data_IF_172527089930
#
_entry.id   IF_172527089930
#
_cell.length_a   1.000
_cell.length_b   1.000
_cell.length_c   1.000
_cell.angle_alpha   90.00
_cell.angle_beta   90.00
_cell.angle_gamma   90.00
#
_symmetry.space_group_name_H-M   'P 1'
#
loop_
_entity.id
_entity.type
_entity.pdbx_description
1 polymer ?
#
# COMPACT_ATOMS: atom_id res chain seq x y z
N UNK A 1 9.44 -6.57 2.14
CA UNK A 1 9.61 -4.95 2.01
C UNK A 1 8.93 -4.70 3.11
N UNK A 2 9.40 -3.19 4.11
CA UNK A 2 8.75 -2.52 5.56
C UNK A 2 8.40 -1.62 4.83
N UNK A 3 6.72 -1.49 4.86
CA UNK A 3 6.63 -0.30 5.12
C UNK A 3 7.54 1.05 5.41
N UNK A 4 7.06 2.17 5.42
CA UNK A 4 7.34 3.22 6.53
C UNK A 4 6.90 3.29 7.55
N UNK A 5 7.29 3.44 8.67
CA UNK A 5 6.92 3.14 10.04
C UNK A 5 5.83 4.82 10.50
N UNK A 6 6.11 5.55 9.18
CA UNK A 6 4.96 7.17 9.66
C UNK A 6 5.07 7.57 8.45
N UNK A 7 3.87 8.14 8.47
CA UNK A 7 3.00 8.97 7.28
C UNK A 7 3.71 10.44 6.64
N UNK A 8 4.29 10.33 5.25
CA UNK A 8 5.20 11.33 4.18
C UNK A 8 4.93 12.55 4.79
N UNK A 9 3.43 13.04 5.80
CA UNK A 9 2.84 14.78 5.85
C UNK A 9 3.63 15.50 6.88
N UNK A 10 4.05 16.10 7.13
CA UNK A 10 5.18 17.69 7.58
C UNK A 10 3.59 18.26 8.11
N UNK A 11 3.32 18.87 9.25
CA UNK A 11 2.34 19.82 9.64
C UNK A 11 3.50 20.53 10.70
N UNK A 12 3.72 22.01 10.66
CA UNK A 12 4.44 23.33 11.49
C UNK A 12 5.68 22.43 11.17
N UNK A 13 5.73 21.71 10.46
CA UNK A 13 7.68 21.62 10.40
C UNK A 13 8.22 20.08 11.24
N UNK A 14 7.04 19.36 11.88
CA UNK A 14 7.06 18.61 12.58
C UNK A 14 6.29 17.13 11.45
N UNK A 15 7.38 16.06 11.71
CA UNK A 15 7.04 15.17 10.97
C UNK A 15 5.99 14.58 11.71
N UNK A 16 4.59 13.93 11.21
CA UNK A 16 3.58 13.16 11.88
C UNK A 16 4.33 11.52 11.66
N UNK A 17 3.89 11.25 12.92
CA UNK A 17 4.43 9.84 13.56
C UNK A 17 3.05 8.61 13.61
N UNK A 18 2.38 9.09 13.06
CA UNK A 18 1.35 8.00 12.70
C UNK A 18 1.59 6.89 11.60
N UNK A 19 1.38 5.73 11.90
CA UNK A 19 1.80 4.55 10.74
C UNK A 19 0.82 5.21 9.36
N UNK A 20 1.35 4.58 7.60
CA UNK A 20 0.26 4.96 7.39
C UNK A 20 -0.97 3.84 7.15
N UNK A 21 -2.03 4.33 6.94
CA UNK A 21 -3.01 3.85 6.22
C UNK A 21 -3.30 3.75 4.60
N UNK A 22 -2.52 4.27 3.97
CA UNK A 22 -2.84 4.33 2.51
C UNK A 22 -1.06 4.68 1.51
N UNK A 23 -1.09 4.03 0.75
CA UNK A 23 -0.16 4.21 -0.23
C UNK A 23 -1.28 5.10 -0.94
N UNK A 24 -0.28 6.16 -1.41
CA UNK A 24 -0.65 7.11 -2.54
C UNK A 24 -0.08 7.34 -3.84
N UNK A 25 -0.68 7.35 -5.16
CA UNK A 25 0.13 7.21 -6.30
C UNK A 25 -1.04 7.99 -7.19
N UNK A 26 -0.01 8.38 -8.45
CA UNK A 26 -0.86 9.52 -9.58
C UNK A 26 -0.88 8.64 -10.64
N UNK A 27 -2.16 7.75 -11.01
CA UNK A 27 -2.25 7.56 -12.43
C UNK A 27 -2.09 8.37 -13.38
N UNK A 28 -1.17 8.13 -14.47
CA UNK A 28 -0.85 9.34 -15.89
C UNK A 28 -1.59 8.55 -16.77
N UNK A 29 -1.42 8.55 -17.86
CA UNK A 29 -1.15 7.97 -19.51
C UNK A 29 0.16 7.09 -19.57
N UNK A 30 1.14 7.54 -18.55
CA UNK A 30 2.62 6.72 -19.28
C UNK A 30 3.23 5.71 -17.62
N UNK A 31 1.51 5.74 -16.98
CA UNK A 31 1.78 4.65 -15.78
C UNK A 31 1.16 5.01 -14.50
N UNK A 32 1.99 3.89 -13.64
CA UNK A 32 1.45 4.39 -12.41
C UNK A 32 2.71 5.24 -11.15
N UNK A 33 2.88 6.04 -10.48
CA UNK A 33 3.64 6.29 -9.93
C UNK A 33 3.59 6.64 -8.44
N UNK A 34 4.10 6.13 -7.62
CA UNK A 34 3.65 5.92 -6.23
C UNK A 34 4.59 7.30 -5.71
N UNK A 35 3.86 8.02 -4.53
CA UNK A 35 4.11 9.59 -4.24
C UNK A 35 4.25 9.68 -3.27
N UNK A 36 4.04 8.84 -2.11
CA UNK A 36 3.70 9.11 -0.88
C UNK A 36 2.74 7.93 0.26
N UNK A 37 3.15 7.99 1.43
CA UNK A 37 2.28 7.11 2.16
C UNK A 37 1.35 8.10 3.19
N UNK A 38 0.05 7.81 3.34
CA UNK A 38 -0.15 8.58 4.44
C UNK A 38 -0.94 8.07 5.44
N UNK A 39 -1.38 8.81 6.56
CA UNK A 39 -2.11 7.71 7.86
C UNK A 39 -3.41 8.51 7.22
N UNK A 40 -5.24 8.60 7.78
CA UNK A 40 -6.22 8.27 7.68
C UNK A 40 -6.47 9.94 7.95
N UNK A 41 -5.74 10.24 8.92
CA UNK A 41 -5.73 12.09 9.45
C UNK A 41 -5.71 13.26 8.45
N UNK A 42 -4.18 12.74 7.69
CA UNK A 42 -3.91 13.19 6.57
C UNK A 42 -4.25 13.34 5.00
N UNK A 43 -5.22 11.80 5.19
CA UNK A 43 -5.36 11.64 3.74
C UNK A 43 -5.90 13.14 2.50
N UNK A 44 -7.04 13.54 3.53
CA UNK A 44 -7.54 14.83 2.50
C UNK A 44 -7.03 16.13 1.78
N UNK A 45 -6.35 16.29 2.99
CA UNK A 45 -5.02 17.61 2.92
C UNK A 45 -3.88 17.38 2.04
N UNK A 46 -3.36 15.92 1.92
CA UNK A 46 -2.31 15.63 1.01
C UNK A 46 -3.16 15.59 -0.57
N UNK A 47 -4.55 14.79 -0.47
CA UNK A 47 -5.33 14.48 -1.93
C UNK A 47 -5.62 16.60 -2.10
N UNK A 48 -5.70 17.25 -1.87
CA UNK A 48 -5.60 18.88 -2.06
C UNK A 48 -4.26 19.19 -2.57
N UNK A 49 -3.53 18.77 -2.00
CA UNK A 49 -1.78 19.69 -1.93
C UNK A 49 -1.49 18.76 -3.39
N UNK A 50 -1.88 17.39 -3.43
CA UNK A 50 -1.10 16.90 -4.73
C UNK A 50 -2.35 17.60 -5.79
N UNK A 51 -3.52 17.56 -6.26
CA UNK A 51 -4.34 18.36 -7.10
C UNK A 51 -3.77 19.57 -7.08
N UNK A 52 -3.30 20.37 -5.83
CA UNK A 52 -2.70 21.76 -6.38
C UNK A 52 -0.95 21.53 -7.38
N UNK A 53 -0.73 20.79 -6.62
CA UNK A 53 0.85 20.80 -6.95
C UNK A 53 0.60 20.33 -8.88
N UNK A 54 -0.15 19.25 -8.59
CA UNK A 54 -0.55 19.35 -10.53
C UNK A 54 -0.69 20.31 -11.08
N UNK A 55 -1.61 21.10 -11.05
CA UNK A 55 -1.99 22.90 -11.71
C UNK A 55 -0.81 23.63 -11.81
N UNK A 56 -0.30 23.54 -10.40
CA UNK A 56 1.65 24.11 -10.56
C UNK A 56 2.37 23.76 -11.51
N UNK A 57 2.03 22.07 -12.08
CA UNK A 57 3.22 21.71 -12.98
C UNK A 57 4.40 21.24 -12.19
N UNK A 58 4.36 21.16 -11.61
CA UNK A 58 5.03 20.12 -9.55
C UNK A 58 4.85 19.10 -9.60
N UNK A 59 3.96 18.23 -9.97
CA UNK A 59 3.98 16.79 -10.29
C UNK A 59 2.95 16.54 -11.43
N UNK A 60 2.96 15.29 -12.00
CA UNK A 60 2.81 14.15 -12.83
C UNK A 60 0.61 14.48 -13.03
N UNK A 61 0.27 15.13 -13.88
CA UNK A 61 -0.68 15.31 -14.27
C UNK A 61 -1.78 13.61 -14.49
N UNK A 62 -2.55 13.57 -13.70
CA UNK A 62 -3.31 12.29 -13.84
C UNK A 62 -4.50 12.16 -12.69
N UNK A 63 -5.09 10.85 -12.03
CA UNK A 63 -5.87 11.12 -10.90
C UNK A 63 -4.94 9.84 -9.65
N UNK A 64 -5.12 10.72 -9.00
CA UNK A 64 -4.40 9.98 -7.76
C UNK A 64 -5.17 9.20 -6.94
N UNK A 65 -4.62 8.25 -6.79
CA UNK A 65 -5.45 6.82 -5.94
C UNK A 65 -4.40 6.65 -4.61
N UNK A 66 -5.32 5.95 -4.00
CA UNK A 66 -5.61 5.76 -2.47
C UNK A 66 -5.28 4.18 -2.20
N UNK A 67 -4.45 3.62 -2.37
CA UNK A 67 -4.21 2.14 -2.00
C UNK A 67 -4.64 1.91 -0.25
N UNK A 68 -5.33 1.27 0.36
CA UNK A 68 -4.99 0.62 1.61
C UNK A 68 -3.73 -0.29 1.86
N UNK A 69 -3.17 0.26 3.03
CA UNK A 69 -2.34 -0.98 3.40
C UNK A 69 -3.00 -1.87 4.10
N UNK A 70 -2.02 -3.08 3.47
CA UNK A 70 -2.91 -4.57 4.00
C UNK A 70 -1.44 -5.12 4.29
N UNK A 71 -1.98 -5.49 5.74
CA UNK A 71 -0.77 -6.52 6.59
C UNK A 71 -0.40 -7.80 5.50
N UNK A 72 0.35 -8.31 4.74
CA UNK A 72 0.37 -9.80 4.52
C UNK A 72 1.31 -10.59 5.22
N UNK A 73 1.06 -11.65 5.98
CA UNK A 73 1.16 -12.45 6.79
C UNK A 73 1.54 -13.63 6.03
N UNK A 74 2.76 -14.65 5.64
CA UNK A 74 2.77 -15.96 4.68
C UNK A 74 3.77 -16.85 5.64
N UNK A 75 3.00 -17.69 5.95
CA UNK A 75 3.41 -19.20 6.62
C UNK A 75 4.54 -19.37 5.48
N UNK A 76 5.60 -20.01 5.93
CA UNK A 76 6.65 -20.84 5.41
C UNK A 76 5.84 -22.11 4.98
N UNK A 77 6.09 -23.15 3.83
CA UNK A 77 5.50 -23.90 3.76
C UNK A 77 6.44 -24.49 3.28
N UNK A 78 7.06 -25.78 3.54
CA UNK A 78 8.30 -26.16 2.94
C UNK A 78 7.80 -27.21 1.56
N UNK A 79 6.43 -27.52 1.27
CA UNK A 79 5.64 -28.08 0.63
C UNK A 79 6.11 -30.12 0.35
N UNK A 80 5.99 -30.08 1.63
CA UNK A 80 6.33 -31.66 2.47
C UNK A 80 4.69 -32.30 2.13
N UNK A 81 4.13 -33.24 2.40
CA UNK A 81 3.18 -33.91 1.82
C UNK A 81 2.38 -33.51 3.39
N UNK A 82 2.56 -33.27 4.65
CA UNK A 82 2.23 -32.55 6.06
C UNK A 82 1.70 -31.17 5.78
N UNK A 83 2.45 -30.35 4.89
CA UNK A 83 2.56 -29.31 4.51
C UNK A 83 1.17 -29.07 3.94
N UNK A 84 0.43 -30.12 2.97
CA UNK A 84 -1.06 -29.80 1.99
C UNK A 84 -1.70 -30.30 2.90
N UNK A 85 -1.69 -31.31 3.73
CA UNK A 85 -2.41 -32.06 4.67
C UNK A 85 -2.93 -30.86 5.84
N UNK A 86 -2.13 -30.19 6.18
CA UNK A 86 -2.63 -28.73 6.69
C UNK A 86 -3.22 -27.64 6.29
N UNK A 87 -2.45 -27.16 5.17
CA UNK A 87 -3.35 -26.40 4.24
C UNK A 87 -5.19 -26.94 3.93
N UNK A 88 -5.10 -28.24 3.42
CA UNK A 88 -6.34 -28.26 3.06
C UNK A 88 -7.25 -28.32 4.35
N UNK A 89 -6.58 -28.91 5.37
CA UNK A 89 -7.57 -29.14 6.49
C UNK A 89 -8.06 -27.71 7.14
N UNK A 90 -6.77 -26.71 7.45
CA UNK A 90 -7.43 -25.34 8.07
C UNK A 90 -7.82 -24.65 7.30
N UNK A 91 -7.41 -24.40 5.78
CA UNK A 91 -7.63 -23.55 5.48
C UNK A 91 -8.56 -23.62 4.09
N UNK A 92 -9.33 -25.07 4.13
CA UNK A 92 -10.43 -25.63 2.73
C UNK A 92 -10.39 -25.43 1.76
N UNK A 93 -9.00 -25.46 1.08
CA UNK A 93 -8.57 -24.96 -0.36
C UNK A 93 -7.43 -26.25 -0.50
N UNK A 94 -8.28 -26.75 -1.87
CA UNK A 94 -7.46 -27.91 -2.45
C UNK A 94 -6.91 -27.76 -2.96
N UNK A 95 -5.37 -28.32 -2.70
CA UNK A 95 -4.19 -28.74 -3.18
C UNK A 95 -4.05 -28.95 -4.79
N UNK A 96 -3.44 -27.52 -5.67
CA UNK A 96 -3.45 -27.90 -6.71
C UNK A 96 -2.51 -28.81 -7.41
N UNK A 97 -1.68 -29.59 -6.71
CA UNK A 97 -0.58 -30.71 -7.00
C UNK A 97 -1.01 -31.79 -7.38
N UNK A 98 -1.14 -32.01 -8.98
CA UNK A 98 -1.64 -33.43 -9.84
C UNK A 98 -0.25 -34.42 -9.61
N UNK A 99 -0.63 -35.37 -8.95
CA UNK A 99 0.37 -36.66 -9.12
C UNK A 99 1.52 -36.51 -10.19
#
# INVERSE_FOLDING_TARGET
MLLPESCSVKVDGNECRLPPSYVVSIKSHDGEYMVAVVCDDHKDGLEHKLASMQKAGKAPAGKIHFQTVKAVVTDCVAGMEEDYVEIELKRGVSSDRKP
#
